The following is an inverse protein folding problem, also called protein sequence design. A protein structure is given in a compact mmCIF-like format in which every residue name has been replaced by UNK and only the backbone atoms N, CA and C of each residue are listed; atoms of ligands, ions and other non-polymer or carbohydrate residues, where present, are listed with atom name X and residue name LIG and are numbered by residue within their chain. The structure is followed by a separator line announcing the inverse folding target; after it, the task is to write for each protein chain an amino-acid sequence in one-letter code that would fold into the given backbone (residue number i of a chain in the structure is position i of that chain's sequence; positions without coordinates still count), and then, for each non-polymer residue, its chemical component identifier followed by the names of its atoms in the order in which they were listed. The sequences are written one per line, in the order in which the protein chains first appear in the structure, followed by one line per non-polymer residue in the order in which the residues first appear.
data_IF_195634159842
#
_entry.id   IF_195634159842
#
_cell.length_a   1.000
_cell.length_b   1.000
_cell.length_c   1.000
_cell.angle_alpha   90.00
_cell.angle_beta   90.00
_cell.angle_gamma   90.00
#
_symmetry.space_group_name_H-M   'P 1'
#
loop_
_entity.id
_entity.type
_entity.pdbx_description
1 polymer ?
#
# COMPACT_ATOMS: atom_id res chain seq x y z
N UNK A 1 -2.74 -4.21 -4.64
CA UNK A 1 -1.99 -3.81 -4.15
C UNK A 1 -1.22 -5.01 -3.79
N UNK A 2 -1.30 -6.16 -3.83
CA UNK A 2 -0.57 -7.38 -3.31
C UNK A 2 0.25 -7.15 -4.51
N UNK A 3 0.73 -7.18 -5.95
CA UNK A 3 1.32 -7.45 -7.16
C UNK A 3 2.25 -6.53 -6.77
N UNK A 4 2.08 -5.26 -6.53
CA UNK A 4 2.84 -4.15 -6.29
C UNK A 4 4.02 -4.65 -5.04
N UNK A 5 3.12 -5.21 -4.24
CA UNK A 5 4.54 -5.34 -2.90
C UNK A 5 5.06 -6.77 -3.06
N UNK A 6 4.35 -7.77 -3.42
CA UNK A 6 4.85 -9.04 -3.73
C UNK A 6 5.76 -9.69 -4.66
N UNK A 7 5.48 -8.74 -6.01
CA UNK A 7 7.07 -8.63 -6.82
C UNK A 7 7.74 -7.67 -6.78
N UNK A 8 7.62 -6.49 -6.56
CA UNK A 8 8.15 -5.50 -6.76
C UNK A 8 9.24 -5.12 -5.40
N UNK A 9 8.16 -4.87 -3.81
CA UNK A 9 9.03 -4.21 -2.83
C UNK A 9 9.67 -5.26 -2.22
N UNK A 10 9.46 -6.27 -1.93
CA UNK A 10 9.56 -7.79 -0.91
C UNK A 10 10.82 -8.21 -1.71
N UNK A 11 11.15 -9.06 -2.98
CA UNK A 11 11.85 -8.85 -3.89
C UNK A 11 13.15 -8.30 -3.60
N UNK A 12 12.85 -6.42 -4.39
CA UNK A 12 13.82 -5.56 -4.36
C UNK A 12 14.58 -5.43 -2.67
N UNK A 13 13.78 -5.01 -1.59
CA UNK A 13 14.56 -5.22 -0.08
C UNK A 13 15.73 -6.37 0.16
N UNK A 14 14.86 -7.54 -0.18
CA UNK A 14 15.50 -8.57 0.20
C UNK A 14 16.46 -9.02 -0.77
N UNK A 15 16.78 -8.29 -2.38
CA UNK A 15 18.03 -8.33 -3.03
C UNK A 15 19.06 -7.31 -2.53
N UNK A 16 19.03 -6.40 -1.86
CA UNK A 16 19.48 -4.87 -1.54
C UNK A 16 19.95 -5.32 -0.32
N UNK A 17 19.50 -6.18 0.66
CA UNK A 17 19.91 -6.26 1.79
C UNK A 17 19.97 -7.59 1.94
N UNK A 18 20.17 -8.43 1.06
CA UNK A 18 20.81 -10.30 1.31
C UNK A 18 19.64 -10.96 2.00
N UNK A 19 18.63 -10.56 1.74
CA UNK A 19 17.81 -11.46 2.85
C UNK A 19 17.06 -12.58 2.70
N UNK A 20 17.17 -12.89 1.21
CA UNK A 20 16.55 -14.00 0.86
C UNK A 20 16.57 -15.59 1.31
N UNK A 21 17.70 -15.73 2.57
CA UNK A 21 18.20 -16.52 3.24
C UNK A 21 16.75 -16.92 4.23
N UNK A 22 15.82 -15.78 4.44
CA UNK A 22 14.77 -15.34 5.03
C UNK A 22 13.37 -15.00 4.93
N UNK A 23 13.48 -15.46 3.67
CA UNK A 23 12.29 -14.82 2.80
C UNK A 23 10.84 -15.66 3.39
N UNK A 24 10.79 -16.22 3.74
CA UNK A 24 9.41 -16.73 4.74
C UNK A 24 8.99 -15.90 6.01
N UNK A 25 9.78 -15.69 6.67
CA UNK A 25 10.29 -14.68 7.57
C UNK A 25 9.60 -13.17 7.19
N UNK A 26 10.38 -12.87 6.22
CA UNK A 26 10.87 -11.38 5.51
C UNK A 26 8.91 -10.98 5.28
N UNK A 27 8.77 -12.09 4.35
CA UNK A 27 7.66 -12.06 3.57
C UNK A 27 6.36 -12.06 4.19
N UNK A 28 6.42 -13.20 5.71
CA UNK A 28 5.42 -12.98 6.58
C UNK A 28 5.12 -11.57 7.14
N UNK A 29 6.00 -10.78 7.80
CA UNK A 29 6.48 -9.87 8.78
C UNK A 29 5.81 -8.21 7.33
N UNK A 30 6.61 -8.00 6.32
CA UNK A 30 6.28 -6.97 5.04
C UNK A 30 4.70 -7.33 4.52
N UNK A 31 4.44 -8.48 4.66
CA UNK A 31 2.83 -8.59 3.88
C UNK A 31 1.60 -8.41 5.27
N UNK A 32 2.19 -8.76 6.33
CA UNK A 32 1.12 -7.98 7.40
C UNK A 32 1.65 -6.63 7.38
N UNK A 33 2.18 -6.10 7.34
CA UNK A 33 2.44 -4.24 7.53
C UNK A 33 1.73 -3.66 6.26
N UNK A 34 1.74 -4.34 5.07
CA UNK A 34 1.92 -3.52 3.81
C UNK A 34 0.61 -3.64 3.12
N UNK A 35 0.05 -5.47 3.76
CA UNK A 35 -1.47 -5.65 2.74
C UNK A 35 -2.26 -5.95 3.82
N UNK A 36 -2.03 -6.77 5.02
CA UNK A 36 -3.31 -7.41 5.60
C UNK A 36 -3.58 -7.56 7.08
N UNK A 37 -3.43 -5.96 7.16
CA UNK A 37 -3.31 -5.36 9.11
C UNK A 37 -4.03 -3.55 9.19
N UNK A 38 -4.15 -3.39 10.11
CA UNK A 38 -4.21 -2.13 10.05
C UNK A 38 -3.65 -0.94 9.47
N UNK A 39 -2.19 -1.38 9.16
CA UNK A 39 -0.97 -0.60 8.67
C UNK A 39 -1.09 -0.90 6.75
N UNK A 40 -1.93 -1.57 6.73
CA UNK A 40 -2.52 -1.31 4.97
C UNK A 40 -2.20 0.05 4.56
N UNK A 41 -1.53 -0.03 3.59
CA UNK A 41 -1.00 1.42 2.16
C UNK A 41 -0.48 2.26 3.24
N UNK A 42 -0.08 2.19 4.03
CA UNK A 42 0.92 3.05 4.84
C UNK A 42 2.36 3.35 4.22
N UNK A 43 3.10 4.48 4.46
CA UNK A 43 4.45 4.97 3.88
C UNK A 43 5.12 3.79 3.39
N UNK A 44 6.28 3.46 2.76
CA UNK A 44 6.76 2.45 2.51
C UNK A 44 8.20 2.29 3.39
N UNK A 45 8.86 3.76 3.84
CA UNK A 45 9.83 3.97 4.72
C UNK A 45 9.43 3.49 6.24
N UNK A 46 7.91 3.31 6.38
CA UNK A 46 7.34 3.59 7.69
C UNK A 46 6.81 1.81 8.00
N UNK A 47 6.56 1.12 6.72
CA UNK A 47 6.57 -0.20 6.38
C UNK A 47 7.72 -0.64 6.38
N UNK A 48 9.01 -0.48 6.45
CA UNK A 48 10.47 -0.83 6.40
C UNK A 48 10.75 -0.94 8.16
N UNK A 49 10.62 0.32 8.13
CA UNK A 49 10.98 0.37 10.16
C UNK A 49 10.32 -0.41 10.94
N UNK A 50 8.50 -1.02 10.25
CA UNK A 50 7.73 -1.85 10.93
C UNK A 50 8.39 -2.83 10.99
N UNK A 51 8.71 -3.40 9.68
CA UNK A 51 9.14 -4.88 9.68
C UNK A 51 10.54 -5.32 10.27
N UNK A 52 11.93 -4.33 10.38
CA UNK A 52 13.19 -4.38 10.74
C UNK A 52 12.80 -4.62 12.26
N UNK A 53 11.61 -3.98 12.63
CA UNK A 53 11.98 -3.71 14.11
C UNK A 53 10.88 -5.51 14.59
N UNK A 54 10.27 -5.77 13.76
CA UNK A 54 9.22 -6.96 14.04
C UNK A 54 10.04 -8.76 13.99
N UNK A 55 11.41 -8.41 13.06
CA UNK A 55 12.37 -9.24 11.98
C UNK A 55 13.46 -9.42 13.68
N UNK A 56 13.62 -8.08 14.10
CA UNK A 56 14.61 -7.75 15.00
C UNK A 56 14.38 -8.03 16.69
N UNK A 57 12.64 -8.12 16.95
CA UNK A 57 11.86 -8.21 18.04
C UNK A 57 11.51 -10.26 18.00
N UNK A 58 11.92 -10.70 17.43
CA UNK A 58 11.12 -12.28 16.94
C UNK A 58 12.43 -13.15 17.22
N UNK A 59 12.74 -13.98 18.61
CA UNK A 59 13.54 -14.85 18.93
C UNK A 59 13.75 -16.00 17.39
N UNK A 60 12.48 -16.46 17.22
CA UNK A 60 12.42 -17.33 15.82
C UNK A 60 13.08 -16.89 14.48
N UNK A 61 12.99 -15.62 14.39
CA UNK A 61 14.23 -14.62 13.22
C UNK A 61 15.75 -15.04 13.65
N UNK A 62 15.97 -14.26 14.74
CA UNK A 62 17.32 -14.15 15.59
C UNK A 62 17.93 -15.36 15.43
N UNK A 63 17.21 -16.63 15.54
CA UNK A 63 18.16 -17.88 15.70
C UNK A 63 18.35 -18.67 13.95
N UNK A 64 17.49 -17.51 13.41
CA UNK A 64 17.85 -17.89 11.60
C UNK A 64 18.72 -17.35 11.51
N UNK A 65 18.74 -15.75 11.52
CA UNK A 65 19.82 -15.44 11.09
C UNK A 65 20.84 -15.97 11.67
N UNK A 66 21.40 -16.12 13.01
CA UNK A 66 22.49 -16.16 13.49
C UNK A 66 23.02 -17.71 13.06
N UNK A 67 22.04 -18.54 12.82
CA UNK A 67 22.26 -19.96 11.78
C UNK A 67 23.06 -19.72 10.41
N UNK A 68 22.20 -19.17 9.57
CA UNK A 68 22.11 -18.77 8.50
C UNK A 68 23.63 -17.43 8.25
N UNK A 69 23.91 -16.78 9.31
CA UNK A 69 25.16 -15.92 9.02
C UNK A 69 24.64 -14.41 8.55
N UNK A 70 23.43 -14.32 8.51
CA UNK A 70 22.63 -12.96 8.18
C UNK A 70 22.60 -11.90 9.15
N UNK A 71 22.98 -10.62 8.52
CA UNK A 71 22.56 -9.71 9.09
C UNK A 71 21.32 -8.54 8.60
N UNK A 72 20.71 -8.00 9.33
CA UNK A 72 19.40 -7.31 9.19
C UNK A 72 19.92 -5.60 9.23
N UNK A 73 18.98 -5.27 8.57
CA UNK A 73 19.34 -3.70 8.60
C UNK A 73 19.79 -2.92 9.28
N UNK A 74 20.05 -1.73 9.79
CA UNK A 74 20.16 -0.91 11.03
C UNK A 74 18.87 -0.63 10.73
N UNK A 75 17.94 -0.89 11.74
CA UNK A 75 16.42 0.27 11.64
C UNK A 75 16.88 1.55 11.98
N UNK A 76 17.52 1.96 12.57
CA UNK A 76 17.74 3.37 12.93
C UNK A 76 17.82 4.56 11.59
N UNK A 77 18.57 3.75 10.73
CA UNK A 77 18.62 4.61 9.67
C UNK A 77 17.77 4.87 8.65
N UNK A 78 16.26 4.28 8.78
CA UNK A 78 15.25 4.56 8.56
C UNK A 78 14.20 5.22 9.51
N UNK A 79 14.33 5.03 10.82
CA UNK A 79 14.01 6.28 12.22
C UNK A 79 14.49 7.29 12.04
N UNK A 80 15.77 7.49 11.99
CA UNK A 80 16.56 8.68 11.96
C UNK A 80 16.03 9.83 10.50
N UNK A 81 15.57 8.81 9.61
CA UNK A 81 15.04 9.49 8.28
C UNK A 81 13.57 10.14 8.60
N UNK A 82 12.96 9.68 8.98
CA UNK A 82 11.30 9.39 9.36
C UNK A 82 11.57 10.60 10.33
N UNK A 83 12.22 10.36 11.44
CA UNK A 83 12.49 11.89 12.24
C UNK A 83 12.69 13.26 11.86
N UNK A 84 13.68 13.08 11.02
CA UNK A 84 14.30 14.28 10.15
C UNK A 84 12.82 15.04 8.94
N UNK A 85 12.46 14.15 8.61
CA UNK A 85 11.10 14.75 7.65
C UNK A 85 10.38 15.11 8.80
N UNK A 86 9.53 14.64 9.69
CA UNK A 86 8.93 15.46 10.30
C UNK A 86 9.15 16.82 11.34
N UNK A 87 10.61 16.72 12.01
CA UNK A 87 11.53 17.63 12.12
C UNK A 87 11.45 18.68 11.29
N UNK A 88 11.80 18.61 9.95
CA UNK A 88 12.03 19.52 8.58
C UNK A 88 10.00 19.67 8.10
N UNK A 89 9.31 19.21 8.58
CA UNK A 89 7.68 19.20 8.10
C UNK A 89 7.52 18.94 6.26
N UNK A 90 8.65 17.95 6.17
CA UNK A 90 8.97 17.13 4.67
C UNK A 90 8.19 16.13 4.36
N UNK A 91 7.77 15.88 3.12
CA UNK A 91 7.08 14.54 2.66
C UNK A 91 7.92 13.67 2.62
N UNK A 92 7.53 12.68 3.29
CA UNK A 92 8.07 11.22 3.39
C UNK A 92 8.41 10.59 2.14
N UNK A 93 9.58 10.78 1.41
CA UNK A 93 9.77 10.70 -0.26
C UNK A 93 11.11 10.27 -0.50
N UNK A 94 12.14 9.58 -1.71
CA UNK A 94 13.13 9.83 -1.91
C UNK A 94 13.71 11.43 -2.06
N UNK A 95 13.33 12.27 -2.66
CA UNK A 95 13.54 13.63 -2.32
C UNK A 95 13.77 14.29 -1.06
N UNK A 96 12.95 14.19 0.05
CA UNK A 96 13.46 13.99 1.63
C UNK A 96 14.55 13.22 1.92
N UNK A 97 14.82 12.09 1.32
CA UNK A 97 15.68 11.46 1.44
C UNK A 97 17.30 11.64 1.16
N UNK A 98 16.98 12.14 0.23
CA UNK A 98 18.42 12.83 -0.57
C UNK A 98 18.54 14.11 -0.05
N UNK A 99 17.57 14.84 0.17
CA UNK A 99 17.93 16.42 1.72
C UNK A 99 18.60 15.54 2.85
N UNK A 100 18.30 14.46 3.63
CA UNK A 100 19.21 14.10 4.68
C UNK A 100 19.65 13.81 4.08
N UNK A 101 20.52 12.91 3.08
CA UNK A 101 21.36 12.18 3.17
C UNK A 101 22.75 13.68 2.66
N UNK A 102 22.58 14.37 1.66
CA UNK A 102 22.94 15.61 1.24
C UNK A 102 23.54 16.33 2.93
N UNK A 103 22.70 16.88 3.72
CA UNK A 103 22.64 17.48 4.94
C UNK A 103 23.30 17.09 5.72
N UNK A 104 22.72 16.09 6.13
CA UNK A 104 23.35 15.57 7.88
C UNK A 104 24.02 14.54 7.66
N UNK A 105 23.95 13.28 6.32
CA UNK A 105 25.25 11.91 6.40
C UNK A 105 25.43 11.88 5.23
N UNK A 106 26.30 12.72 4.53
CA UNK A 106 26.39 12.72 2.88
C UNK A 106 27.78 11.14 3.01
N UNK A 107 28.34 10.77 3.96
CA UNK A 107 29.11 9.38 3.35
C UNK A 107 28.69 8.19 4.46
N UNK A 108 27.11 8.34 4.66
CA UNK A 108 26.62 7.30 5.41
C UNK A 108 25.90 6.20 4.50
N UNK A 109 27.19 5.25 4.24
CA UNK A 109 26.46 3.83 2.93
C UNK A 109 25.07 3.53 2.95
N UNK A 110 24.77 3.02 4.41
CA UNK A 110 23.38 2.26 4.58
C UNK A 110 22.06 3.10 3.88
N UNK A 111 22.43 4.44 4.16
CA UNK A 111 21.16 5.63 3.48
C UNK A 111 21.00 5.84 2.01
N UNK A 112 22.13 5.43 1.48
CA UNK A 112 22.63 5.69 -0.19
C UNK A 112 21.49 3.81 -0.30
N UNK A 113 22.34 2.87 0.51
CA UNK A 113 21.66 1.75 -0.01
C UNK A 113 19.93 1.56 0.25
N UNK A 114 19.56 2.52 0.93
CA UNK A 114 17.89 2.81 1.08
C UNK A 114 17.26 3.45 0.07
N UNK A 115 18.18 4.61 -0.02
CA UNK A 115 17.51 5.06 -1.22
C UNK A 115 17.57 4.55 -2.74
N UNK A 116 18.45 3.89 -2.93
CA UNK A 116 18.94 2.92 -4.03
C UNK A 116 17.59 2.01 -4.00
N UNK A 117 17.35 1.50 -2.99
CA UNK A 117 15.73 0.57 -3.04
C UNK A 117 14.96 1.20 -3.06
N UNK A 118 14.19 2.35 -2.80
CA UNK A 118 13.39 2.86 -3.00
C UNK A 118 13.43 3.43 -4.51
N UNK A 119 14.44 3.80 -5.06
CA UNK A 119 14.61 3.85 -6.33
C UNK A 119 14.22 2.69 -7.32
N UNK A 120 14.85 2.00 -7.12
CA UNK A 120 14.59 0.59 -7.83
C UNK A 120 13.41 0.08 -7.92
N UNK A 121 12.69 0.22 -6.82
CA UNK A 121 11.14 -0.13 -6.44
C UNK A 121 10.36 0.95 -7.53
N UNK A 122 10.63 2.11 -7.70
CA UNK A 122 10.12 3.29 -8.68
C UNK A 122 10.22 2.88 -10.03
N UNK A 123 11.49 2.65 -10.18
CA UNK A 123 11.96 1.96 -11.75
C UNK A 123 11.47 0.62 -12.71
N UNK A 124 10.99 -0.27 -11.34
CA UNK A 124 10.38 -1.26 -11.79
C UNK A 124 9.02 -1.47 -11.95
N UNK A 125 8.49 -0.13 -11.11
CA UNK A 125 6.89 -0.07 -11.13
C UNK A 125 6.33 -0.17 -12.64
N UNK A 126 6.70 0.72 -13.88
CA UNK A 126 6.20 0.32 -15.22
C UNK A 126 6.36 -0.97 -15.78
N UNK A 127 7.00 -1.81 -15.60
CA UNK A 127 7.52 -3.16 -15.94
C UNK A 127 6.66 -3.80 -15.03
N UNK A 128 6.45 -4.07 -14.25
CA UNK A 128 5.34 -5.12 -13.37
C UNK A 128 4.02 -4.54 -13.35
N UNK A 129 3.82 -3.92 -12.45
CA UNK A 129 2.74 -2.59 -11.91
C UNK A 129 2.03 -2.34 -12.75
N UNK A 130 2.53 -1.87 -13.88
CA UNK A 130 1.45 -1.25 -14.87
C UNK A 130 0.91 -2.65 -15.50
N UNK A 131 1.31 -3.87 -15.76
CA UNK A 131 0.80 -4.84 -16.18
C UNK A 131 -0.36 -5.78 -15.71
N UNK A 132 -0.57 -5.36 -14.53
CA UNK A 132 -1.84 -5.97 -13.88
C UNK A 132 -2.99 -5.40 -14.23
N UNK A 133 -3.84 -5.74 -15.05
CA UNK A 133 -5.14 -5.34 -14.76
C UNK A 133 -6.43 -4.85 -13.76
N UNK A 134 -7.21 -4.03 -14.18
CA UNK A 134 -8.11 -3.24 -13.32
C UNK A 134 -9.05 -4.58 -12.65
N UNK A 135 -9.68 -5.07 -11.80
CA UNK A 135 -10.41 -5.62 -10.96
C UNK A 135 -11.75 -5.57 -11.96
N UNK A 136 -12.22 -6.95 -11.92
CA UNK A 136 -13.61 -6.79 -12.76
C UNK A 136 -14.47 -5.75 -12.04
N UNK A 137 -15.55 -5.35 -12.75
CA UNK A 137 -16.62 -4.63 -12.57
C UNK A 137 -15.59 -3.13 -12.15
N UNK A 138 -14.56 -2.90 -12.02
CA UNK A 138 -13.98 -1.28 -11.60
C UNK A 138 -14.16 -0.63 -13.07
N UNK A 139 -14.46 -1.02 -14.54
CA UNK A 139 -14.84 0.21 -15.77
C UNK A 139 -16.01 0.14 -15.58
N UNK A 140 -17.03 -0.92 -15.13
CA UNK A 140 -18.57 -0.65 -15.28
C UNK A 140 -19.13 0.20 -14.31
N UNK A 141 -18.34 0.00 -13.23
CA UNK A 141 -18.52 1.40 -11.35
C UNK A 141 -17.93 2.38 -12.07
N UNK A 142 -16.79 2.48 -12.45
CA UNK A 142 -16.30 4.36 -13.45
C UNK A 142 -17.27 4.95 -14.67
N UNK A 143 -17.66 3.79 -15.08
CA UNK A 143 -18.73 4.16 -15.94
C UNK A 143 -20.04 4.85 -15.90
N UNK A 144 -20.78 4.03 -14.41
CA UNK A 144 -21.84 3.96 -13.87
C UNK A 144 -21.88 5.80 -12.77
N UNK A 145 -20.38 5.80 -12.18
CA UNK A 145 -20.25 7.20 -11.66
C UNK A 145 -20.22 8.30 -12.17
N UNK A 146 -19.36 8.12 -13.43
CA UNK A 146 -18.82 9.35 -14.24
C UNK A 146 -20.28 9.80 -15.21
N UNK A 147 -21.60 9.00 -14.85
CA UNK A 147 -22.99 10.19 -15.15
C UNK A 147 -23.79 10.56 -14.02
N UNK A 148 -23.32 10.44 -12.56
CA UNK A 148 -24.00 10.83 -11.73
C UNK A 148 -22.97 12.21 -11.24
N UNK A 149 -21.44 11.81 -10.91
CA UNK A 149 -20.88 12.23 -10.14
C UNK A 149 -19.34 12.76 -10.82
N UNK A 150 -18.36 13.56 -10.27
CA UNK A 150 -17.03 14.03 -10.42
C UNK A 150 -16.33 12.81 -9.71
N UNK A 151 -15.16 12.21 -10.80
CA UNK A 151 -14.57 10.94 -9.62
C UNK A 151 -13.00 11.72 -10.23
N UNK A 152 -12.48 12.03 -8.78
CA UNK A 152 -11.26 12.19 -8.74
C UNK A 152 -10.41 11.03 -8.08
N UNK A 153 -9.36 11.03 -8.73
CA UNK A 153 -8.31 9.78 -8.36
C UNK A 153 -7.42 10.50 -6.96
N UNK A 154 -6.84 10.12 -5.80
CA UNK A 154 -6.66 10.33 -5.10
C UNK A 154 -5.41 8.95 -4.67
N UNK A 155 -4.09 9.62 -4.54
CA UNK A 155 -2.95 8.30 -4.16
C UNK A 155 -2.19 8.75 -4.08
N UNK A 156 -1.01 7.66 -3.41
CA UNK A 156 0.13 7.72 -2.90
C UNK A 156 1.24 7.09 -3.92
N UNK A 157 1.03 7.28 -5.09
CA UNK A 157 1.48 6.63 -5.91
C UNK A 157 2.43 8.10 -7.07
N UNK A 158 3.28 7.80 -7.39
CA UNK A 158 3.40 9.05 -8.55
C UNK A 158 3.09 9.39 -9.78
N UNK A 159 2.96 10.58 -9.89
CA UNK A 159 1.56 10.95 -10.87
C UNK A 159 1.59 10.48 -12.11
N UNK A 160 3.02 10.11 -12.57
CA UNK A 160 3.41 9.73 -13.84
C UNK A 160 2.56 8.35 -14.08
N UNK A 161 3.17 7.43 -13.30
CA UNK A 161 2.74 6.23 -13.15
C UNK A 161 1.60 5.54 -12.51
N UNK A 162 0.41 6.85 -12.31
CA UNK A 162 -0.51 6.60 -11.96
C UNK A 162 -1.16 7.06 -13.63
N UNK A 163 -0.51 8.32 -14.30
CA UNK A 163 -1.44 8.77 -15.37
C UNK A 163 -1.00 7.62 -16.67
N UNK A 164 -0.50 7.01 -16.71
CA UNK A 164 0.61 6.07 -17.54
C UNK A 164 -0.32 4.72 -17.48
N UNK A 165 -1.08 4.21 -16.22
CA UNK A 165 -1.96 3.22 -16.33
C UNK A 165 -3.10 3.70 -16.29
N UNK A 166 -4.06 4.79 -15.65
CA UNK A 166 -4.93 4.91 -16.21
C UNK A 166 -5.41 5.29 -18.00
N UNK A 167 -4.39 6.06 -18.86
CA UNK A 167 -4.60 5.87 -19.94
C UNK A 167 -4.61 4.68 -20.76
N UNK A 168 -3.28 4.01 -20.45
CA UNK A 168 -3.19 2.01 -20.76
C UNK A 168 -4.57 1.23 -20.63
N UNK A 169 -5.50 1.56 -19.63
CA UNK A 169 -6.18 0.78 -19.17
C UNK A 169 -7.34 1.35 -19.82
N UNK A 170 -7.75 2.44 -21.02
CA UNK A 170 -8.83 3.37 -21.01
C UNK A 170 -9.90 4.07 -19.97
N UNK A 171 -9.13 4.45 -19.06
CA UNK A 171 -10.13 4.77 -17.46
C UNK A 171 -10.26 6.06 -17.25
N UNK A 172 -9.26 7.13 -18.21
CA UNK A 172 -9.35 8.43 -17.60
C UNK A 172 -10.51 9.09 -18.51
N UNK A 173 -10.99 8.83 -19.22
CA UNK A 173 -12.30 9.06 -19.66
C UNK A 173 -13.24 9.42 -18.56
N UNK A 174 -13.52 8.93 -17.82
CA UNK A 174 -14.23 8.63 -16.68
C UNK A 174 -13.99 9.31 -15.81
N UNK A 175 -12.88 10.05 -15.24
CA UNK A 175 -12.53 10.55 -13.89
C UNK A 175 -12.16 12.22 -14.93
N UNK A 176 -12.34 13.14 -14.02
CA UNK A 176 -12.15 14.18 -13.70
C UNK A 176 -10.57 15.02 -13.11
N UNK A 177 -9.99 14.23 -12.58
CA UNK A 177 -8.86 14.66 -12.11
C UNK A 177 -7.91 13.63 -11.34
N UNK A 178 -6.39 13.34 -11.69
CA UNK A 178 -5.45 12.32 -10.82
C UNK A 178 -4.41 12.95 -10.24
N UNK A 179 -4.42 12.95 -8.73
CA UNK A 179 -3.53 13.46 -7.94
C UNK A 179 -3.03 12.42 -7.45
N UNK A 180 -1.47 12.68 -8.09
CA UNK A 180 -0.28 11.82 -7.27
C UNK A 180 0.10 12.26 -5.93
N UNK A 181 1.38 11.15 -5.27
CA UNK A 181 1.41 11.74 -4.21
C UNK A 181 2.55 13.04 -4.48
N UNK A 182 3.00 13.56 -5.14
CA UNK A 182 3.69 15.01 -5.29
C UNK A 182 2.56 16.03 -5.14
N UNK A 183 1.05 15.67 -5.14
CA UNK A 183 -0.03 17.47 -4.60
C UNK A 183 -0.38 17.20 -3.54
N UNK A 184 0.76 16.84 -2.55
CA UNK A 184 -0.31 16.83 -1.30
C UNK A 184 -1.12 15.23 -0.92
N UNK A 185 -1.61 15.46 0.36
CA UNK A 185 -1.95 14.81 1.01
C UNK A 185 -3.26 13.93 0.43
N UNK A 186 -3.62 12.91 1.04
CA UNK A 186 -5.06 12.67 0.21
C UNK A 186 -6.23 13.54 1.37
N UNK A 187 -6.49 13.75 2.31
CA UNK A 187 -6.80 14.59 3.27
C UNK A 187 -7.57 16.01 2.32
N UNK A 188 -6.09 16.81 2.11
CA UNK A 188 -6.10 17.79 1.18
C UNK A 188 -6.56 18.03 -0.13
N UNK A 189 -6.22 16.60 -0.79
CA UNK A 189 -6.96 16.64 -1.92
C UNK A 189 -8.67 16.60 -1.97
N UNK A 190 -9.26 15.87 -1.07
CA UNK A 190 -10.74 15.51 -0.67
C UNK A 190 -11.16 16.82 -0.46
N UNK A 191 -10.48 17.80 0.85
CA UNK A 191 -11.27 18.95 1.09
C UNK A 191 -10.98 19.69 -0.09
N UNK A 192 -9.66 19.62 -0.74
CA UNK A 192 -9.27 21.03 -1.89
C UNK A 192 -10.60 20.32 -3.16
N UNK A 193 -11.48 19.61 -3.18
CA UNK A 193 -12.38 19.21 -4.25
C UNK A 193 -13.65 19.28 -3.47
N UNK A 194 -13.97 18.92 -2.45
CA UNK A 194 -14.85 19.64 -1.77
C UNK A 194 -15.39 21.29 -1.71
N UNK A 195 -14.32 21.69 -1.32
CA UNK A 195 -14.84 23.21 -1.51
C UNK A 195 -14.55 23.95 -2.98
N UNK A 196 -13.87 23.80 -3.50
CA UNK A 196 -13.78 23.82 -5.55
C UNK A 196 -15.47 23.56 -5.74
N UNK A 197 -15.81 22.35 -5.72
CA UNK A 197 -17.03 21.99 -6.16
C UNK A 197 -18.37 22.11 -5.58
N UNK A 198 -17.86 22.56 -4.44
CA UNK A 198 -18.82 23.51 -3.56
C UNK A 198 -19.55 22.06 -2.52
N UNK A 199 -19.54 20.50 -2.72
CA UNK A 199 -19.85 19.54 -2.18
C UNK A 199 -20.50 19.35 -0.40
N UNK A 200 -21.66 18.96 -0.60
CA UNK A 200 -21.93 18.86 0.72
C UNK A 200 -21.34 17.37 1.30
N UNK A 201 -21.07 16.98 2.61
CA UNK A 201 -20.27 16.03 2.80
C UNK A 201 -21.60 14.69 2.99
N UNK A 202 -22.73 14.88 2.71
CA UNK A 202 -23.11 13.74 2.09
C UNK A 202 -23.25 13.16 0.98
N UNK A 203 -22.84 14.27 0.01
CA UNK A 203 -22.51 14.04 -1.40
C UNK A 203 -20.77 13.29 -1.79
N UNK A 204 -20.19 12.85 -0.54
CA UNK A 204 -18.72 13.01 -0.82
C UNK A 204 -18.90 11.16 -0.54
N UNK A 205 -18.16 10.68 -1.23
CA UNK A 205 -17.92 9.05 -1.38
C UNK A 205 -16.69 9.01 -1.48
N UNK A 206 -15.58 8.43 -0.77
CA UNK A 206 -14.26 7.69 -0.79
C UNK A 206 -14.43 6.53 -0.90
N UNK A 207 -14.03 5.64 -2.00
CA UNK A 207 -13.77 4.09 -2.37
C UNK A 207 -12.55 3.69 -1.81
N UNK A 208 -11.74 2.81 -0.39
CA UNK A 208 -10.29 2.57 -0.44
C UNK A 208 -10.39 1.72 0.20
N UNK A 209 -9.45 1.07 0.40
CA UNK A 209 -9.24 0.27 0.80
C UNK A 209 -7.77 0.08 2.33
N UNK A 210 -7.35 0.96 2.63
CA UNK A 210 -7.10 1.62 3.56
C UNK A 210 -7.42 1.94 4.71
N UNK A 211 -6.64 2.17 6.04
CA UNK A 211 -7.26 3.07 6.92
C UNK A 211 -7.16 4.56 6.82
N UNK A 212 -5.64 4.67 5.99
CA UNK A 212 -5.62 6.11 5.77
C UNK A 212 -6.41 6.40 5.44
N UNK A 213 -7.13 5.97 3.92
CA UNK A 213 -8.14 6.22 3.31
C UNK A 213 -9.44 6.61 3.69
N UNK A 214 -10.24 5.46 4.99
CA UNK A 214 -10.82 6.15 5.82
C UNK A 214 -10.76 7.42 7.06
N UNK A 215 -9.62 7.41 7.14
CA UNK A 215 -9.45 8.51 8.27
C UNK A 215 -9.53 9.80 6.71
N UNK A 216 -8.42 9.58 5.42
CA UNK A 216 -8.92 11.15 5.00
C UNK A 216 -10.21 11.47 4.71
N UNK A 217 -11.00 10.73 4.20
CA UNK A 217 -12.37 11.09 3.78
C UNK A 217 -13.16 11.73 5.23
N UNK A 218 -12.78 10.64 6.17
CA UNK A 218 -13.89 11.26 7.44
C UNK A 218 -13.30 12.35 8.28
N UNK A 219 -12.23 12.91 8.32
CA UNK A 219 -11.56 14.07 8.15
C UNK A 219 -12.33 15.51 7.97
N UNK A 220 -13.20 14.60 6.14
CA UNK A 220 -13.86 15.77 5.71
C UNK A 220 -15.14 15.68 5.66
N UNK A 221 -15.58 14.82 6.83
CA UNK A 221 -17.19 14.36 6.78
C UNK A 221 -17.72 14.07 5.83
N UNK A 222 -17.10 13.45 4.99
CA UNK A 222 -17.31 11.87 3.81
C UNK A 222 -17.96 10.54 3.81
N UNK A 223 -18.33 9.72 2.86
CA UNK A 223 -18.96 8.85 3.33
C UNK A 223 -17.68 7.86 3.12
N UNK A 224 -17.21 6.81 3.10
CA UNK A 224 -16.35 5.48 2.71
C UNK A 224 -17.02 4.41 2.37
N UNK A 225 -16.30 3.94 1.32
CA UNK A 225 -16.95 2.57 0.74
C UNK A 225 -15.87 1.82 0.72
N UNK A 226 -15.53 1.09 1.62
CA UNK A 226 -14.04 -0.29 1.69
C UNK A 226 -14.03 -1.25 0.50
N UNK A 227 -12.93 -1.06 -0.45
CA UNK A 227 -12.62 -2.52 -1.08
C UNK A 227 -12.07 -3.39 -0.47
N UNK A 228 -12.57 -4.14 0.43
CA UNK A 228 -12.03 -5.09 1.33
C UNK A 228 -11.42 -6.07 0.84
N UNK A 229 -9.59 -5.72 1.41
CA UNK A 229 -9.01 -6.86 1.28
C UNK A 229 -8.82 -8.42 0.98
N UNK A 230 -8.19 -9.28 -0.31
CA UNK A 230 -8.84 -10.44 -0.30
C UNK A 230 -10.32 -10.93 -0.85
N UNK A 231 -11.10 -9.90 -0.94
CA UNK A 231 -12.47 -9.83 -1.74
C UNK A 231 -12.56 -8.70 -2.83
N UNK A 232 -11.66 -7.99 -3.57
CA UNK A 232 -11.81 -6.88 -4.31
C UNK A 232 -12.86 -7.22 -5.23
N UNK A 233 -12.85 -8.08 -6.47
CA UNK A 233 -13.80 -8.85 -7.26
C UNK A 233 -14.80 -8.42 -6.61
N UNK A 234 -15.21 -8.90 -5.09
CA UNK A 234 -16.76 -9.02 -4.51
C UNK A 234 -17.15 -7.81 -4.27
N UNK A 235 -16.09 -6.83 -3.90
CA UNK A 235 -16.17 -5.31 -3.15
C UNK A 235 -16.67 -4.37 -4.36
N UNK A 236 -16.19 -4.66 -5.73
CA UNK A 236 -16.56 -3.84 -6.72
C UNK A 236 -17.79 -4.51 -7.39
N UNK A 237 -18.39 -5.87 -7.36
CA UNK A 237 -18.99 -5.95 -8.04
C UNK A 237 -20.66 -5.62 -6.86
N UNK A 238 -20.29 -5.51 -5.48
CA UNK A 238 -21.41 -4.85 -4.66
C UNK A 238 -21.86 -3.30 -4.72
N UNK A 239 -20.50 -2.64 -4.79
CA UNK A 239 -20.46 -1.80 -5.13
C UNK A 239 -21.36 -1.17 -5.98
N UNK A 240 -21.47 -1.36 -7.38
CA UNK A 240 -22.84 -1.36 -7.95
C UNK A 240 -24.11 -1.03 -7.55
N UNK A 241 -24.40 -1.68 -6.52
CA UNK A 241 -25.71 -1.68 -6.35
C UNK A 241 -25.43 -0.99 -5.31
N UNK A 242 -24.61 -0.75 -4.20
CA UNK A 242 -24.41 0.44 -2.78
C UNK A 242 -24.30 1.64 -3.51
N UNK A 243 -24.16 1.75 -4.61
CA UNK A 243 -24.08 3.29 -5.64
C UNK A 243 -25.32 3.89 -6.05
N UNK A 244 -26.63 3.13 -6.13
CA UNK A 244 -27.58 3.51 -5.93
C UNK A 244 -28.34 3.90 -4.63
N UNK A 245 -27.49 3.47 -3.58
CA UNK A 245 -28.40 4.14 -2.42
C UNK A 245 -27.26 5.41 -2.03
N UNK A 246 -26.20 5.11 -2.25
CA UNK A 246 -25.51 6.66 -2.19
C UNK A 246 -26.68 7.88 -2.63
N UNK A 247 -26.76 7.77 -4.04
CA UNK A 247 -27.40 9.09 -4.96
C UNK A 247 -28.53 9.43 -4.25
N UNK A 248 -29.31 8.34 -3.71
CA UNK A 248 -30.52 8.31 -3.15
C UNK A 248 -30.48 8.79 -1.24
N UNK A 249 -29.90 8.96 -1.21
CA UNK A 249 -29.30 9.24 0.30
C UNK A 249 -29.65 7.85 1.45
N UNK A 250 -29.65 7.21 1.27
CA UNK A 250 -29.97 5.79 2.12
C UNK A 250 -28.60 5.13 1.99
N UNK A 251 -27.62 5.43 1.68
CA UNK A 251 -26.48 4.38 2.17
C UNK A 251 -25.86 4.30 3.32
N UNK A 252 -24.99 3.39 3.78
CA UNK A 252 -25.16 2.97 5.33
C UNK A 252 -23.63 2.32 5.78
N UNK A 253 -23.09 2.94 5.89
CA UNK A 253 -21.56 2.80 5.85
C UNK A 253 -21.39 1.66 6.84
N UNK A 254 -22.30 1.93 7.78
CA UNK A 254 -21.71 1.01 9.17
C UNK A 254 -21.56 -0.47 9.02
N UNK A 255 -21.99 -0.87 8.68
CA UNK A 255 -21.55 -2.48 8.35
C UNK A 255 -21.08 -3.35 7.07
N UNK A 256 -20.26 -2.34 6.02
CA UNK A 256 -19.25 -2.41 5.52
C UNK A 256 -18.38 -2.00 6.10
N UNK A 257 -18.04 -1.09 7.10
CA UNK A 257 -16.83 -0.71 8.04
C UNK A 257 -16.14 -1.72 8.83
N UNK A 258 -17.55 -2.63 9.63
CA UNK A 258 -17.52 -3.26 10.51
C UNK A 258 -16.39 -4.72 9.67
N UNK A 259 -17.12 -4.71 8.71
CA UNK A 259 -16.63 -6.27 7.94
C UNK A 259 -15.14 -5.53 7.35
N UNK A 260 -14.92 -4.17 6.82
CA UNK A 260 -13.62 -3.95 6.30
C UNK A 260 -12.69 -4.18 7.72
N UNK A 261 -12.96 -3.79 8.96
CA UNK A 261 -11.92 -3.59 10.39
C UNK A 261 -11.85 -4.68 10.87
N UNK A 262 -12.73 -5.77 10.36
CA UNK A 262 -12.35 -7.51 10.77
C UNK A 262 -11.49 -7.95 9.76
N UNK A 263 -11.30 -7.46 8.58
CA UNK A 263 -10.25 -7.94 7.74
C UNK A 263 -8.69 -7.46 7.79
N UNK A 264 -8.48 -6.18 8.54
CA UNK A 264 -7.39 -5.66 9.01
C UNK A 264 -6.87 -5.70 10.60
N UNK A 265 -6.44 -6.79 10.46
CA UNK A 265 -6.20 -7.22 12.03
C UNK A 265 -4.54 -6.49 12.73
N UNK A 266 -5.00 -5.94 13.91
CA UNK A 266 -4.06 -4.91 14.45
C UNK A 266 -3.34 -5.53 15.20
N UNK A 267 -2.86 -7.06 15.27
CA UNK A 267 -2.60 -7.90 16.44
C UNK A 267 -1.99 -8.93 15.14
N UNK A 268 -0.35 -9.21 15.25
CA UNK A 268 0.34 -10.05 13.75
C UNK A 268 0.43 -11.50 14.47
N UNK A 269 0.76 -12.49 13.47
CA UNK A 269 0.16 -13.74 13.35
C UNK A 269 1.31 -14.68 14.41
N UNK A 270 2.39 -13.51 14.39
CA UNK A 270 3.50 -13.91 15.40
C UNK A 270 3.61 -13.82 17.17
N UNK A 271 2.01 -12.79 17.21
CA UNK A 271 2.05 -12.81 18.78
C UNK A 271 0.87 -13.35 19.26
N UNK A 272 -0.04 -14.45 18.17
CA UNK A 272 -1.19 -15.63 18.53
C UNK A 272 -0.32 -16.49 19.36
N UNK A 273 -1.33 -17.15 20.54
CA UNK A 273 -1.09 -18.19 21.41
C UNK A 273 -0.37 -19.78 20.86
N UNK A 274 -1.12 -20.24 19.67
CA UNK A 274 -0.81 -21.11 18.64
C UNK A 274 -0.13 -20.33 17.13
N UNK A 275 0.83 -19.86 17.33
CA UNK A 275 1.47 -19.38 16.44
C UNK A 275 2.32 -20.69 15.78
N UNK A 276 2.41 -20.88 14.33
CA UNK A 276 2.78 -21.71 13.27
C UNK A 276 3.76 -20.77 12.14
N UNK A 277 5.10 -20.50 12.16
CA UNK A 277 5.52 -20.22 10.88
C UNK A 277 5.21 -19.91 9.75
N UNK A 278 5.24 -21.57 9.45
CA UNK A 278 4.75 -22.52 8.24
C UNK A 278 3.37 -22.06 8.14
N UNK A 279 2.55 -21.92 8.79
CA UNK A 279 0.83 -22.07 8.21
C UNK A 279 1.08 -20.59 8.05
N UNK A 280 1.44 -19.58 8.88
CA UNK A 280 0.53 -18.35 8.29
C UNK A 280 1.69 -17.60 7.17
N UNK A 281 2.63 -18.52 7.01
CA UNK A 281 3.33 -17.79 5.69
C UNK A 281 2.85 -18.30 4.15
N UNK A 282 1.72 -19.91 4.30
CA UNK A 282 0.80 -20.12 3.17
C UNK A 282 -0.16 -19.84 3.22
N UNK A 283 -0.71 -19.14 4.09
CA UNK A 283 -1.97 -18.19 4.01
C UNK A 283 -1.90 -17.54 3.22
N UNK A 284 -0.90 -16.56 2.48
CA UNK A 284 -1.15 -15.92 1.43
C UNK A 284 0.16 -16.35 0.14
N UNK A 285 0.52 -18.05 0.03
CA UNK A 285 1.62 -18.85 -0.86
C UNK A 285 0.69 -18.50 -2.06
N UNK A 286 -0.47 -19.05 -2.40
CA UNK A 286 -1.18 -19.25 -3.50
C UNK A 286 -1.23 -17.61 -4.29
N UNK A 287 -1.68 -16.44 -3.42
CA UNK A 287 -1.57 -15.12 -3.95
C UNK A 287 -0.36 -14.62 -4.81
N UNK A 288 0.91 -15.38 -4.01
CA UNK A 288 1.95 -14.91 -4.15
C UNK A 288 2.06 -15.76 -5.74
N UNK A 289 2.13 -17.23 -5.81
CA UNK A 289 2.14 -18.15 -6.94
C UNK A 289 1.33 -17.72 -7.85
N UNK A 290 0.03 -17.36 -8.08
CA UNK A 290 -0.78 -16.68 -8.83
C UNK A 290 0.37 -15.56 -9.66
N UNK A 291 0.21 -14.72 -8.95
CA UNK A 291 0.92 -13.56 -9.38
C UNK A 291 2.48 -13.45 -9.73
N UNK A 292 3.21 -14.12 -9.54
CA UNK A 292 4.63 -15.05 -10.14
C UNK A 292 4.15 -15.70 -11.38
N UNK A 293 3.50 -17.06 -11.35
CA UNK A 293 3.01 -17.34 -12.82
C UNK A 293 2.78 -16.06 -13.67
N UNK A 294 1.62 -15.51 -13.52
CA UNK A 294 1.55 -14.32 -14.47
C UNK A 294 2.09 -13.05 -15.19
N UNK A 295 2.94 -12.79 -14.05
CA UNK A 295 3.35 -11.66 -14.14
C UNK A 295 4.79 -11.27 -14.07
N UNK A 296 6.25 -12.55 -13.02
CA UNK A 296 7.24 -12.85 -13.19
C UNK A 296 7.36 -14.52 -13.10
N UNK A 297 7.11 -14.91 -13.84
CA UNK A 297 6.98 -16.38 -13.83
C UNK A 297 8.46 -17.05 -13.41
N UNK A 298 9.51 -16.28 -13.65
CA UNK A 298 10.94 -16.63 -13.76
C UNK A 298 11.80 -15.68 -12.02
N UNK A 299 11.01 -15.19 -11.79
CA UNK A 299 10.91 -14.73 -10.20
C UNK A 299 11.15 -15.74 -9.48
N UNK A 300 12.31 -15.37 -8.49
CA UNK A 300 12.50 -15.24 -7.32
C UNK A 300 11.61 -15.59 -6.18
N UNK A 301 10.80 -17.07 -5.76
CA UNK A 301 10.30 -17.09 -4.68
C UNK A 301 10.16 -18.50 -4.05
N UNK A 302 9.79 -18.16 -2.41
CA UNK A 302 9.93 -19.57 -1.86
C UNK A 302 8.70 -20.32 -1.59
N UNK A 303 8.45 -21.51 -2.37
CA UNK A 303 7.41 -22.24 -2.01
C UNK A 303 7.58 -23.27 -1.20
N UNK A 304 7.01 -23.44 0.25
CA UNK A 304 6.99 -24.26 1.18
C UNK A 304 5.28 -25.09 1.57
#
# INVERSE_FOLDING_TARGET
MNGKQMLIFHPHFMEFYNLWPIESYFREVAEYYNLFSVHRGCNRFIAIQLVLKSLQERMDVQERLNLLKVELPDVTLVESFIEYTKRNSLGLGNPSLEKFINNENPTHLGLYKLLGWSEAVNRTFPHISAKIPPFDDVERCLKLMSQHADIIIVSQTPYTDLADYWEKYGLVEYVALIAGQEMGTKAEHIQMAKEVGSYREDHILMIGDAMGDLKAIKANGGFFYPIVPGKETESWKTFYENFSDFLSGRYNEKRLLLEFEKALPSIPPWKEEHYSHIDSYRKHQNIRMELYRKFNPNGRFLVI
#
